data_IF_939042585640
#
_entry.id   IF_939042585640
#
_cell.length_a   1.000
_cell.length_b   1.000
_cell.length_c   1.000
_cell.angle_alpha   90.00
_cell.angle_beta   90.00
_cell.angle_gamma   90.00
#
_symmetry.space_group_name_H-M   'P 1'
#
loop_
_entity.id
_entity.type
_entity.pdbx_description
1 polymer ?
#
# COMPACT_ATOMS: atom_id res chain seq x y z
N UNK A 1 58.94 15.11 -12.05
CA UNK A 1 57.66 14.86 -11.64
C UNK A 1 56.97 14.53 -12.97
N UNK A 2 56.77 13.86 -13.76
CA UNK A 2 56.65 13.70 -14.95
C UNK A 2 55.09 14.27 -15.43
N UNK A 3 54.58 14.85 -16.99
CA UNK A 3 53.37 15.19 -16.83
C UNK A 3 52.01 14.08 -17.05
N UNK A 4 52.89 12.87 -16.92
CA UNK A 4 52.06 11.27 -16.42
C UNK A 4 51.38 11.41 -15.07
N UNK A 5 52.30 12.12 -14.51
CA UNK A 5 52.01 11.54 -12.82
C UNK A 5 51.11 12.29 -12.15
N UNK A 6 50.98 13.91 -12.74
CA UNK A 6 50.28 15.12 -12.47
C UNK A 6 48.40 14.65 -13.23
N UNK A 7 48.15 14.20 -14.22
CA UNK A 7 46.93 13.78 -14.85
C UNK A 7 46.72 12.81 -13.89
N UNK A 8 47.06 11.01 -13.65
CA UNK A 8 46.72 10.52 -13.10
C UNK A 8 46.22 10.88 -11.46
N UNK A 9 47.23 11.75 -10.74
CA UNK A 9 46.27 12.30 -9.64
C UNK A 9 45.39 12.89 -9.46
N UNK A 10 44.74 13.88 -10.76
CA UNK A 10 43.97 14.75 -10.74
C UNK A 10 42.90 13.60 -11.13
N UNK A 11 42.62 12.54 -12.13
CA UNK A 11 41.40 11.60 -12.01
C UNK A 11 41.37 11.12 -10.96
N UNK A 12 42.11 10.77 -10.08
CA UNK A 12 41.89 9.49 -8.63
C UNK A 12 41.41 10.93 -7.79
N UNK A 13 41.53 11.74 -7.46
CA UNK A 13 40.95 13.15 -6.61
C UNK A 13 39.84 12.99 -7.40
N UNK A 14 39.62 12.84 -8.58
CA UNK A 14 37.56 13.25 -9.06
C UNK A 14 37.46 11.91 -8.99
N UNK A 15 37.45 10.55 -9.23
CA UNK A 15 36.79 8.93 -8.75
C UNK A 15 36.14 9.69 -7.29
N UNK A 16 37.57 10.01 -6.35
CA UNK A 16 36.81 9.92 -4.76
C UNK A 16 36.02 10.92 -4.22
N UNK A 17 35.72 12.35 -5.09
CA UNK A 17 35.02 13.24 -5.08
C UNK A 17 33.10 12.72 -5.70
N UNK A 18 33.87 11.85 -6.41
CA UNK A 18 32.48 11.39 -7.35
C UNK A 18 32.23 10.53 -6.67
N UNK A 19 32.67 9.38 -5.44
CA UNK A 19 32.45 8.39 -5.12
C UNK A 19 31.77 8.65 -3.70
N UNK A 20 32.34 9.71 -3.10
CA UNK A 20 32.13 10.74 -2.41
C UNK A 20 30.29 11.26 -2.47
N UNK A 21 30.12 11.79 -3.62
CA UNK A 21 29.05 13.03 -4.03
C UNK A 21 27.82 11.86 -4.11
N UNK A 22 27.87 10.35 -4.66
CA UNK A 22 27.46 9.20 -4.89
C UNK A 22 26.78 8.53 -3.37
N UNK A 23 27.58 8.44 -2.80
CA UNK A 23 27.61 7.81 -1.27
C UNK A 23 26.53 8.78 0.02
N UNK A 24 26.50 10.11 -0.44
CA UNK A 24 25.90 11.01 0.28
C UNK A 24 24.80 11.24 -0.33
N UNK A 25 24.81 11.11 -1.43
CA UNK A 25 22.97 10.89 -2.09
C UNK A 25 21.96 10.06 -1.50
N UNK A 26 22.37 8.54 -1.55
CA UNK A 26 21.55 7.27 -0.64
C UNK A 26 21.37 7.18 0.61
N UNK A 27 22.21 8.01 1.48
CA UNK A 27 22.06 7.89 2.92
C UNK A 27 21.17 8.97 3.24
N UNK A 28 20.60 9.82 2.74
CA UNK A 28 19.11 10.87 2.95
C UNK A 28 18.37 11.15 3.39
N UNK A 29 17.10 9.62 3.25
CA UNK A 29 16.18 9.42 3.38
C UNK A 29 14.79 8.19 4.11
N UNK A 30 15.85 7.13 4.60
CA UNK A 30 15.27 6.29 5.28
C UNK A 30 14.45 6.74 6.54
N UNK A 31 15.07 7.27 7.46
CA UNK A 31 14.69 7.56 8.98
C UNK A 31 13.41 7.89 9.11
N UNK A 32 13.18 9.07 7.90
CA UNK A 32 12.20 10.10 8.21
C UNK A 32 10.47 9.45 7.69
N UNK A 33 11.17 8.43 6.76
CA UNK A 33 9.67 8.17 6.73
C UNK A 33 9.43 7.17 7.46
N UNK A 34 10.32 6.35 8.60
CA UNK A 34 10.18 5.50 9.32
C UNK A 34 9.71 6.08 10.56
N UNK A 35 9.95 7.12 11.14
CA UNK A 35 9.63 8.29 12.21
C UNK A 35 7.62 7.97 11.98
N UNK A 36 7.67 8.88 10.82
CA UNK A 36 6.36 9.50 10.11
C UNK A 36 5.53 7.76 10.35
N UNK A 37 5.69 6.71 9.42
CA UNK A 37 5.15 5.72 9.97
C UNK A 37 4.78 5.17 11.37
N UNK A 38 6.22 4.86 11.98
CA UNK A 38 5.18 4.73 13.75
C UNK A 38 4.33 5.33 14.70
N UNK A 39 4.83 6.81 13.94
CA UNK A 39 3.64 7.67 14.78
C UNK A 39 2.71 7.82 13.68
N UNK A 40 2.09 7.71 12.97
CA UNK A 40 0.58 6.37 12.01
C UNK A 40 0.30 5.53 13.10
N UNK A 41 0.79 4.82 13.52
CA UNK A 41 0.57 3.21 13.53
C UNK A 41 0.43 3.61 15.12
N UNK A 42 0.71 4.62 15.48
CA UNK A 42 0.24 4.81 17.16
C UNK A 42 -1.07 5.68 17.43
N UNK A 43 -1.44 6.40 16.20
CA UNK A 43 -2.22 7.17 16.27
C UNK A 43 -3.93 6.16 15.10
N UNK A 44 -3.57 5.11 14.83
CA UNK A 44 -4.43 4.50 14.33
C UNK A 44 -4.87 3.22 15.37
N UNK A 45 -4.29 2.80 16.50
CA UNK A 45 -4.67 2.30 17.95
C UNK A 45 -5.83 3.45 18.74
N UNK A 46 -5.68 4.35 18.46
CA UNK A 46 -6.32 5.00 19.03
C UNK A 46 -7.98 4.75 19.03
N UNK A 47 -8.97 4.33 19.97
CA UNK A 47 -10.18 3.78 20.26
C UNK A 47 -10.77 5.17 19.40
N UNK A 48 -11.72 5.58 18.25
CA UNK A 48 -12.48 6.49 18.38
C UNK A 48 -13.66 6.34 18.03
N UNK A 49 -14.68 6.60 19.18
CA UNK A 49 -16.06 6.20 19.04
C UNK A 49 -16.68 6.91 17.80
N UNK A 50 -16.36 7.99 17.18
CA UNK A 50 -17.05 8.52 15.86
C UNK A 50 -16.72 7.71 14.78
N UNK A 51 -15.31 7.52 14.58
CA UNK A 51 -15.15 6.73 13.69
C UNK A 51 -15.69 5.66 13.66
N UNK A 52 -16.09 4.72 14.28
CA UNK A 52 -16.18 3.52 15.27
C UNK A 52 -17.92 3.36 14.73
N UNK A 53 -18.40 4.08 14.43
CA UNK A 53 -19.66 4.24 14.33
C UNK A 53 -19.86 4.91 13.13
N UNK A 54 -19.46 5.75 12.37
CA UNK A 54 -19.36 6.11 11.14
C UNK A 54 -19.08 4.69 9.88
N UNK A 55 -18.03 4.14 10.55
CA UNK A 55 -17.45 2.60 9.78
C UNK A 55 -18.93 1.90 9.46
N UNK A 56 -19.45 1.61 11.23
CA UNK A 56 -21.00 0.44 10.91
C UNK A 56 -21.58 1.09 9.98
N UNK A 57 -21.99 2.66 9.93
CA UNK A 57 -23.24 2.85 9.22
C UNK A 57 -22.42 2.40 7.47
N UNK A 58 -21.44 3.02 7.51
CA UNK A 58 -20.70 2.53 5.89
C UNK A 58 -20.78 1.11 5.28
N UNK A 59 -20.45 0.36 6.76
CA UNK A 59 -20.47 -1.42 6.40
C UNK A 59 -21.99 -1.65 6.47
N UNK A 60 -22.97 -0.61 6.87
CA UNK A 60 -24.45 -1.35 6.89
C UNK A 60 -24.76 -0.66 5.53
N UNK A 61 -24.01 0.02 4.77
CA UNK A 61 -24.74 0.83 3.60
C UNK A 61 -24.13 -0.11 2.64
N UNK A 62 -23.22 -0.77 2.53
CA UNK A 62 -22.42 -1.96 2.02
C UNK A 62 -23.54 -3.27 1.53
N UNK A 63 -23.84 -3.72 2.53
CA UNK A 63 -24.45 -4.28 3.20
C UNK A 63 -26.04 -4.89 2.61
N UNK A 64 -26.68 -3.48 2.67
CA UNK A 64 -28.07 -3.43 2.11
C UNK A 64 -27.85 -2.68 0.71
N UNK A 65 -27.07 -3.05 0.38
CA UNK A 65 -26.20 -2.91 -1.53
C UNK A 65 -26.42 -1.17 -1.88
N UNK A 66 -26.32 -0.17 -1.06
CA UNK A 66 -26.90 1.39 -1.42
C UNK A 66 -24.93 1.73 -1.15
N UNK A 67 -24.37 1.31 -2.64
CA UNK A 67 -23.09 1.46 -2.54
C UNK A 67 -22.46 2.94 -3.07
N UNK A 68 -23.42 3.59 -3.84
CA UNK A 68 -23.02 5.29 -3.83
C UNK A 68 -23.09 6.42 -1.99
N UNK A 69 -24.18 5.89 -1.74
CA UNK A 69 -24.02 6.30 -0.12
C UNK A 69 -23.19 5.99 0.65
N UNK A 70 -22.60 4.58 0.44
CA UNK A 70 -21.68 4.05 0.99
C UNK A 70 -19.92 4.42 0.34
N UNK A 71 -19.66 4.77 -0.87
CA UNK A 71 -18.93 5.30 -1.41
C UNK A 71 -18.59 6.80 -0.71
N UNK A 72 -19.65 7.63 -0.71
CA UNK A 72 -19.31 9.31 -0.28
C UNK A 72 -19.11 9.27 1.11
N UNK A 73 -20.15 8.14 2.00
CA UNK A 73 -19.52 8.46 3.38
C UNK A 73 -17.32 7.38 3.44
N UNK A 74 -17.34 6.78 3.01
CA UNK A 74 -16.11 6.04 3.33
C UNK A 74 -15.34 7.51 2.57
N UNK A 75 -15.18 7.83 1.60
CA UNK A 75 -14.44 8.88 1.18
C UNK A 75 -14.58 9.92 2.09
N UNK A 76 -15.32 10.48 2.48
CA UNK A 76 -15.53 11.36 4.21
C UNK A 76 -14.75 10.69 5.01
N UNK A 77 -14.62 9.58 5.18
CA UNK A 77 -13.93 8.66 6.30
C UNK A 77 -12.47 8.84 5.92
N UNK A 78 -11.89 8.56 4.90
CA UNK A 78 -10.66 8.31 4.39
C UNK A 78 -10.03 10.24 4.47
N UNK A 79 -10.78 10.64 4.38
CA UNK A 79 -10.54 12.27 4.41
C UNK A 79 -10.87 12.61 5.77
N UNK A 80 -11.25 12.22 6.72
CA UNK A 80 -11.31 12.52 8.33
C UNK A 80 -10.25 11.97 9.31
N UNK A 81 -10.02 10.65 8.39
CA UNK A 81 -9.14 9.54 9.05
C UNK A 81 -8.16 9.06 8.26
N UNK A 82 -7.33 10.27 7.41
CA UNK A 82 -6.25 9.57 6.42
C UNK A 82 -5.05 8.32 7.38
N UNK A 83 -5.15 8.26 8.39
CA UNK A 83 -3.86 7.44 9.23
C UNK A 83 -4.98 6.21 9.62
N UNK A 84 -6.08 6.09 9.17
CA UNK A 84 -6.67 4.48 9.88
C UNK A 84 -7.24 3.69 8.28
N UNK A 85 -6.93 2.25 8.89
CA UNK A 85 -6.89 1.27 7.66
C UNK A 85 -8.28 0.85 7.55
N UNK A 86 -8.86 1.19 8.36
CA UNK A 86 -10.45 0.66 8.23
C UNK A 86 -10.51 1.42 6.86
N UNK A 87 -11.38 2.70 7.00
CA UNK A 87 -11.46 3.14 5.87
C UNK A 87 -11.28 2.42 4.46
N UNK A 88 -10.32 2.17 4.15
CA UNK A 88 -9.55 1.50 2.74
C UNK A 88 -10.13 0.10 3.21
N UNK A 89 -10.19 -0.47 4.06
CA UNK A 89 -10.73 -2.05 3.89
C UNK A 89 -12.34 -1.93 3.58
N UNK A 90 -12.93 -0.91 3.69
CA UNK A 90 -14.05 -0.72 3.00
C UNK A 90 -14.39 -0.18 1.78
N UNK A 91 -13.58 0.92 1.57
CA UNK A 91 -13.28 1.06 0.05
C UNK A 91 -12.70 -0.29 -0.77
N UNK A 92 -12.32 -1.53 -0.45
CA UNK A 92 -11.85 -2.33 -0.94
C UNK A 92 -13.20 -3.28 -1.06
N UNK A 93 -13.93 -3.82 0.10
CA UNK A 93 -15.19 -4.13 -0.59
C UNK A 93 -16.31 -3.78 -0.79
N UNK A 94 -16.31 -1.98 -1.13
CA UNK A 94 -17.31 -1.52 -2.04
C UNK A 94 -16.64 -1.68 -3.34
N UNK A 95 -15.39 -2.03 -3.96
CA UNK A 95 -14.73 -2.17 -5.05
C UNK A 95 -14.95 -3.64 -5.21
N UNK A 96 -14.92 -4.69 -5.03
CA UNK A 96 -15.57 -6.12 -4.38
C UNK A 96 -16.92 -5.66 -4.96
N UNK A 97 -18.26 -5.21 -4.46
CA UNK A 97 -19.29 -5.37 -4.98
C UNK A 97 -19.63 -4.37 -6.28
N UNK A 98 -18.65 -3.49 -6.59
CA UNK A 98 -18.88 -2.95 -7.80
C UNK A 98 -18.01 -4.04 -8.75
N UNK A 99 -17.63 -5.18 -8.62
CA UNK A 99 -17.14 -6.22 -9.92
C UNK A 99 -15.15 -5.51 -10.52
N UNK A 100 -15.12 -5.00 -9.12
CA UNK A 100 -13.35 -3.79 -9.69
C UNK A 100 -12.64 -4.65 -8.69
N UNK A 101 -11.98 -6.10 -9.09
CA UNK A 101 -11.17 -6.76 -7.82
C UNK A 101 -9.79 -5.95 -8.07
N UNK A 102 -9.76 -5.40 -9.21
CA UNK A 102 -7.71 -4.83 -9.30
C UNK A 102 -8.09 -3.44 -8.55
N UNK A 103 -9.02 -2.84 -8.39
CA UNK A 103 -9.21 -1.72 -7.66
C UNK A 103 -9.23 -1.83 -5.70
N UNK A 104 -9.85 -3.19 -5.65
CA UNK A 104 -10.22 -3.62 -4.35
C UNK A 104 -8.94 -3.68 -3.89
N UNK A 105 -8.07 -4.37 -4.59
CA UNK A 105 -6.27 -4.91 -4.42
C UNK A 105 -5.68 -4.08 -3.88
N UNK A 106 -5.63 -2.57 -4.38
CA UNK A 106 -5.28 -0.80 -4.14
C UNK A 106 -5.42 -0.87 -2.64
N UNK A 107 -6.92 -1.42 -2.46
CA UNK A 107 -7.69 -0.50 -1.52
C UNK A 107 -6.86 -1.41 0.17
N UNK A 108 -6.77 -2.76 -0.67
CA UNK A 108 -6.29 -3.31 0.64
C UNK A 108 -4.70 -3.05 1.26
N UNK A 109 -4.34 -2.52 -0.08
CA UNK A 109 -2.53 -2.68 0.04
C UNK A 109 -2.50 -1.52 0.83
N UNK A 110 -3.57 0.09 0.97
CA UNK A 110 -3.79 0.61 1.63
C UNK A 110 -3.78 0.38 2.97
N UNK A 111 -5.40 -0.04 3.39
CA UNK A 111 -5.46 -0.58 4.57
C UNK A 111 -4.44 -1.13 5.64
N UNK A 112 -3.67 -2.29 4.70
CA UNK A 112 -2.84 -3.36 5.01
C UNK A 112 -1.18 -2.62 5.36
N UNK A 113 -1.02 -1.78 4.80
CA UNK A 113 0.15 -0.70 4.83
C UNK A 113 0.18 0.39 5.95
N UNK A 114 -1.37 0.44 6.46
CA UNK A 114 -1.22 1.68 7.55
C UNK A 114 -1.77 0.98 8.77
N UNK A 115 -2.19 -0.54 8.89
CA UNK A 115 -2.52 -1.32 9.77
C UNK A 115 -2.62 -2.87 9.28
N UNK A 116 -1.21 -3.26 9.48
CA UNK A 116 -0.74 -4.70 9.30
C UNK A 116 -1.76 -5.77 10.12
N UNK A 117 -2.19 -5.26 11.45
CA UNK A 117 -3.11 -6.51 12.07
C UNK A 117 -4.61 -7.36 10.89
N UNK A 118 -4.53 -6.68 10.46
CA UNK A 118 -5.38 -6.90 8.95
C UNK A 118 -5.04 -8.54 8.85
N UNK A 119 -3.87 -8.58 8.85
CA UNK A 119 -3.11 -9.84 8.34
C UNK A 119 -2.79 -10.71 9.28
N UNK A 120 -3.01 -10.51 10.33
CA UNK A 120 -2.36 -10.90 11.95
C UNK A 120 -3.53 -11.87 12.30
N UNK A 121 -3.24 -12.76 11.77
CA UNK A 121 -4.54 -14.33 12.91
C UNK A 121 -4.91 -13.71 14.17
N UNK A 122 -3.87 -13.95 15.25
CA UNK A 122 -4.00 -12.90 16.37
C UNK A 122 -5.27 -12.17 17.02
N UNK A 123 -5.42 -10.87 15.83
CA UNK A 123 -6.24 -9.88 16.38
C UNK A 123 -7.82 -9.92 15.87
N UNK A 124 -8.52 -9.24 16.87
CA UNK A 124 -10.35 -9.96 15.89
C UNK A 124 -9.87 -8.49 15.18
N UNK A 125 -8.81 -8.37 13.82
CA UNK A 125 -9.65 -7.26 12.96
C UNK A 125 -8.81 -8.32 11.40
N UNK A 126 -8.21 -9.58 11.82
CA UNK A 126 -8.29 -10.10 11.25
C UNK A 126 -8.66 -10.56 9.61
N UNK A 127 -8.22 -9.96 8.45
CA UNK A 127 -9.01 -9.95 7.63
C UNK A 127 -8.27 -10.92 5.99
N UNK A 128 -7.46 -11.60 6.95
CA UNK A 128 -6.23 -12.07 5.68
C UNK A 128 -7.00 -13.30 4.40
N UNK A 129 -8.15 -14.17 4.71
CA UNK A 129 -9.00 -14.98 4.58
C UNK A 129 -9.89 -14.40 3.01
N UNK A 130 -10.25 -13.58 3.31
CA UNK A 130 -11.38 -12.44 2.48
C UNK A 130 -10.13 -11.49 2.11
N UNK A 131 -9.10 -10.75 2.38
CA UNK A 131 -8.01 -10.30 1.34
C UNK A 131 -7.41 -11.23 -0.01
N UNK A 132 -7.38 -12.75 0.59
CA UNK A 132 -6.74 -13.46 -0.47
C UNK A 132 -7.90 -14.03 -1.13
N UNK A 133 -9.00 -14.16 -1.13
CA UNK A 133 -9.79 -14.49 -2.10
C UNK A 133 -9.74 -13.39 -2.87
N UNK A 134 -10.27 -12.09 -2.58
CA UNK A 134 -10.15 -10.77 -3.99
C UNK A 134 -8.35 -10.64 -4.48
N UNK A 135 -7.87 -10.75 -3.60
CA UNK A 135 -6.13 -11.35 -4.72
C UNK A 135 -6.18 -12.09 -5.95
N UNK A 136 -6.83 -13.12 -5.30
CA UNK A 136 -7.20 -13.59 -6.73
C UNK A 136 -7.91 -13.68 -8.06
N UNK A 137 -9.03 -13.29 -7.21
CA UNK A 137 -9.96 -12.49 -8.38
C UNK A 137 -9.22 -11.56 -9.14
N UNK A 138 -8.43 -10.52 -8.52
CA UNK A 138 -7.46 -9.40 -9.12
C UNK A 138 -6.76 -10.23 -9.47
N UNK A 139 -5.61 -11.29 -9.51
CA UNK A 139 -4.87 -11.46 -10.80
C UNK A 139 -5.46 -11.86 -11.77
N UNK A 140 -6.67 -12.87 -12.16
CA UNK A 140 -7.49 -13.58 -13.28
C UNK A 140 -8.26 -12.11 -13.67
N UNK A 141 -8.53 -11.35 -13.28
CA UNK A 141 -8.65 -9.78 -13.82
C UNK A 141 -7.81 -9.03 -14.64
N UNK A 142 -6.27 -9.41 -13.93
CA UNK A 142 -4.96 -8.52 -14.42
C UNK A 142 -4.60 -9.88 -15.67
N UNK A 143 -4.84 -11.43 -15.73
CA UNK A 143 -4.33 -11.64 -16.96
C UNK A 143 -5.23 -11.73 -17.76
N UNK A 144 -6.44 -11.28 -17.73
CA UNK A 144 -7.50 -11.05 -18.81
C UNK A 144 -7.54 -9.69 -19.41
N UNK A 145 -6.88 -8.57 -18.71
CA UNK A 145 -6.25 -7.80 -19.41
C UNK A 145 -5.09 -8.00 -20.15
N UNK A 146 -4.15 -8.42 -19.66
CA UNK A 146 -2.77 -8.73 -20.27
C UNK A 146 -3.10 -9.65 -21.73
N UNK A 147 -4.17 -10.54 -21.83
CA UNK A 147 -4.27 -11.35 -22.78
C UNK A 147 -4.88 -10.30 -23.98
N UNK A 148 -5.77 -9.74 -23.49
CA UNK A 148 -6.67 -8.57 -24.65
C UNK A 148 -5.69 -7.26 -25.10
N UNK A 149 -4.76 -6.91 -24.19
CA UNK A 149 -3.99 -5.55 -24.59
C UNK A 149 -2.35 -5.75 -23.47
N UNK A 150 -1.56 -6.25 -24.12
CA UNK A 150 -0.13 -6.44 -23.87
C UNK A 150 0.56 -5.40 -23.34
N UNK A 151 0.51 -4.12 -24.00
CA UNK A 151 1.07 -3.39 -24.10
C UNK A 151 0.31 -2.53 -23.54
N UNK A 152 -0.84 -2.57 -22.15
CA UNK A 152 -1.16 -1.78 -21.11
C UNK A 152 -0.27 -1.52 -20.71
N UNK A 153 -0.02 -0.11 -20.01
CA UNK A 153 0.76 0.87 -19.08
C UNK A 153 1.20 0.64 -17.92
N UNK A 154 -0.14 -0.36 -17.25
CA UNK A 154 -0.87 -0.19 -15.87
C UNK A 154 -0.29 -1.51 -15.25
N UNK A 155 0.00 -2.49 -16.35
CA UNK A 155 0.15 -4.15 -16.20
C UNK A 155 1.12 -3.97 -15.18
N UNK A 156 2.48 -3.32 -15.08
CA UNK A 156 3.97 -3.63 -14.80
C UNK A 156 3.28 -3.48 -13.20
N UNK A 157 2.56 -2.49 -12.81
CA UNK A 157 2.09 -2.02 -11.62
C UNK A 157 1.04 -2.66 -10.97
N UNK A 158 0.15 -3.17 -11.55
CA UNK A 158 -0.80 -4.10 -10.95
C UNK A 158 -0.13 -5.45 -10.54
N UNK A 159 1.10 -6.11 -11.44
CA UNK A 159 1.68 -7.06 -11.26
C UNK A 159 2.68 -6.93 -9.42
N UNK A 160 2.83 -6.04 -9.88
CA UNK A 160 3.65 -5.39 -8.65
C UNK A 160 3.37 -5.19 -7.44
N UNK A 161 2.09 -5.08 -7.56
CA UNK A 161 0.86 -5.10 -6.81
C UNK A 161 0.61 -5.92 -5.86
N UNK A 162 0.08 -7.15 -6.46
CA UNK A 162 -0.84 -7.99 -6.62
C UNK A 162 0.78 -9.32 -5.87
N UNK A 163 2.24 -9.26 -6.14
CA UNK A 163 2.88 -10.03 -5.81
C UNK A 163 3.59 -9.53 -4.98
N UNK A 164 3.35 -7.84 -4.11
CA UNK A 164 3.59 -7.61 -2.96
C UNK A 164 2.19 -7.99 -1.81
N UNK A 165 1.26 -7.60 -2.07
CA UNK A 165 0.44 -8.03 -1.35
C UNK A 165 0.20 -9.48 -1.09
N UNK A 166 0.96 -10.25 -1.61
CA UNK A 166 0.42 -11.68 -1.86
C UNK A 166 1.81 -12.40 -1.03
N UNK A 167 2.80 -11.57 -0.84
CA UNK A 167 3.82 -11.62 0.20
C UNK A 167 3.88 -11.31 1.21
N UNK A 168 2.67 -10.18 1.35
CA UNK A 168 2.40 -9.79 2.90
C UNK A 168 1.42 -10.99 3.89
N UNK A 169 0.35 -11.64 3.04
CA UNK A 169 0.07 -12.46 3.40
C UNK A 169 0.47 -14.12 3.54
N UNK A 170 1.52 -14.08 2.59
CA UNK A 170 2.38 -15.27 2.76
C UNK A 170 3.36 -15.65 4.28
N UNK A 171 3.74 -14.43 4.60
CA UNK A 171 4.14 -13.73 5.71
C UNK A 171 3.94 -13.58 7.04
N UNK A 172 2.31 -13.67 6.73
CA UNK A 172 1.46 -13.38 8.10
C UNK A 172 1.12 -14.32 8.53
N UNK A 173 1.90 -15.50 8.56
CA UNK A 173 1.18 -16.85 8.80
C UNK A 173 1.67 -17.28 10.14
N UNK A 174 2.52 -16.64 11.00
CA UNK A 174 3.10 -16.84 12.40
C UNK A 174 2.72 -16.97 13.36
#
# INVERSE_FOLDING_TARGET
MDKLDKVSSIIIIFLILWGGFLTAREISSPRKADAARDQQKALANFYNPELSNKLKVAGNLLINNSLDKAEELIKSLVADFPYDGRPHMLFADLYMRKFQPISAMYEFQNGVDLNPDFLDKKTALFQGKKIRVSLEEAKAAIDKIQNEDAANPDMKQHRKTYYYMKRKIAGSCG
#
